data_IF_452408384659
#
_entry.id   IF_452408384659
#
_cell.length_a   1.000
_cell.length_b   1.000
_cell.length_c   1.000
_cell.angle_alpha   90.00
_cell.angle_beta   90.00
_cell.angle_gamma   90.00
#
_symmetry.space_group_name_H-M   'P 1'
#
loop_
_entity.id
_entity.type
_entity.pdbx_description
1 polymer ?
#
# COMPACT_ATOMS: atom_id res chain seq x y z
N UNK A 1 22.63 -9.64 25.46
CA UNK A 1 22.33 -7.95 25.58
C UNK A 1 20.60 -8.34 26.00
N UNK A 2 20.11 -7.46 26.83
CA UNK A 2 18.77 -7.49 27.13
C UNK A 2 17.97 -7.07 26.43
N UNK A 3 17.08 -7.30 25.52
CA UNK A 3 16.66 -6.46 25.05
C UNK A 3 15.00 -5.51 25.81
N UNK A 4 15.04 -4.82 25.87
CA UNK A 4 14.04 -3.96 26.66
C UNK A 4 12.83 -4.44 26.63
N UNK A 5 11.95 -4.95 28.28
CA UNK A 5 10.57 -4.87 28.30
C UNK A 5 10.38 -3.22 27.73
N UNK A 6 9.00 -3.35 26.92
CA UNK A 6 8.92 -2.26 26.43
C UNK A 6 7.19 -1.77 28.03
N UNK A 7 7.49 -0.88 28.56
CA UNK A 7 6.89 -0.22 29.50
C UNK A 7 5.55 -0.01 28.66
N UNK A 8 4.38 -0.74 30.09
CA UNK A 8 2.82 -0.41 29.38
C UNK A 8 2.60 0.72 29.24
N UNK A 9 1.90 1.55 27.99
CA UNK A 9 1.26 2.42 28.13
C UNK A 9 0.33 2.64 28.90
N UNK A 10 0.17 3.29 29.62
CA UNK A 10 -0.94 3.03 30.87
C UNK A 10 -2.24 3.80 30.23
N UNK A 11 -3.12 2.79 30.83
CA UNK A 11 -4.58 3.47 29.74
C UNK A 11 -5.07 2.74 28.90
N UNK A 12 -4.35 1.90 28.36
CA UNK A 12 -4.84 1.10 27.08
C UNK A 12 -5.23 -0.37 28.05
N UNK A 13 -6.70 -1.25 27.23
CA UNK A 13 -7.04 -2.21 27.48
C UNK A 13 -6.07 -3.38 27.34
N UNK A 14 -5.98 -4.82 28.20
CA UNK A 14 -5.17 -5.69 28.00
C UNK A 14 -5.11 -6.41 27.08
N UNK A 15 -4.13 -7.13 26.17
CA UNK A 15 -4.20 -7.86 24.81
C UNK A 15 -4.74 -9.36 26.33
N UNK A 16 -5.47 -9.90 25.22
CA UNK A 16 -5.73 -11.38 25.88
C UNK A 16 -4.10 -12.21 25.99
N UNK A 17 -3.99 -13.00 27.33
CA UNK A 17 -3.25 -13.86 27.18
C UNK A 17 -2.92 -14.95 26.32
N UNK A 18 -4.02 -15.45 25.48
CA UNK A 18 -3.99 -16.84 25.34
C UNK A 18 -4.95 -16.02 23.80
N UNK A 19 -5.64 -17.14 23.50
CA UNK A 19 -6.74 -17.00 22.21
C UNK A 19 -7.71 -16.26 22.69
N UNK A 20 -7.79 -15.17 21.21
CA UNK A 20 -9.22 -14.32 21.47
C UNK A 20 -10.21 -15.10 21.15
N UNK A 21 -11.26 -14.86 22.34
CA UNK A 21 -12.34 -15.73 21.72
C UNK A 21 -13.32 -15.09 20.62
N UNK A 22 -13.50 -13.71 21.18
CA UNK A 22 -14.52 -12.75 19.93
C UNK A 22 -13.68 -11.95 20.02
N UNK A 23 -13.27 -11.33 18.53
CA UNK A 23 -13.03 -10.26 17.90
C UNK A 23 -13.69 -9.46 16.94
N UNK A 24 -13.08 -8.27 17.02
CA UNK A 24 -14.11 -7.56 16.16
C UNK A 24 -12.85 -7.00 15.01
N UNK A 25 -13.06 -7.11 13.60
CA UNK A 25 -12.59 -6.68 12.56
C UNK A 25 -12.77 -4.96 12.00
N UNK A 26 -11.94 -4.27 11.94
CA UNK A 26 -11.60 -2.76 11.49
C UNK A 26 -10.84 -2.85 10.32
N UNK A 27 -11.36 -2.96 9.06
CA UNK A 27 -10.76 -2.63 7.77
C UNK A 27 -11.64 -1.96 6.47
N UNK A 28 -11.01 -1.60 5.33
CA UNK A 28 -11.60 -0.81 4.39
C UNK A 28 -11.39 -1.05 3.63
N UNK A 29 -10.30 -1.37 2.40
CA UNK A 29 -9.62 -1.66 1.17
C UNK A 29 -10.11 -3.03 1.20
N UNK A 30 -9.25 -3.26 -0.39
CA UNK A 30 -9.16 -4.52 -0.92
C UNK A 30 -7.73 -5.41 -0.39
N UNK A 31 -6.81 -4.90 0.44
CA UNK A 31 -5.77 -5.88 0.97
C UNK A 31 -6.42 -6.26 2.64
N UNK A 32 -7.57 -5.83 3.01
CA UNK A 32 -8.13 -5.91 3.94
C UNK A 32 -8.86 -7.05 4.13
N UNK A 33 -9.04 -7.72 2.77
CA UNK A 33 -10.34 -8.23 2.87
C UNK A 33 -9.79 -9.93 2.77
N UNK A 34 -8.32 -10.52 2.72
CA UNK A 34 -8.10 -11.53 2.81
C UNK A 34 -7.81 -11.92 4.54
N UNK A 35 -7.41 -10.85 5.27
CA UNK A 35 -7.32 -10.81 6.73
C UNK A 35 -8.36 -11.58 7.24
N UNK A 36 -9.16 -11.04 7.19
CA UNK A 36 -10.68 -11.04 7.44
C UNK A 36 -11.52 -12.53 7.12
N UNK A 37 -11.42 -12.87 5.86
CA UNK A 37 -11.64 -14.30 5.27
C UNK A 37 -10.61 -15.31 5.86
N UNK A 38 -9.59 -15.33 6.24
CA UNK A 38 -8.99 -15.82 6.99
C UNK A 38 -8.82 -16.21 8.52
N UNK A 39 -9.26 -15.22 9.30
CA UNK A 39 -9.73 -15.21 10.46
C UNK A 39 -11.17 -16.30 10.85
N UNK A 40 -12.33 -16.03 9.96
CA UNK A 40 -13.25 -16.75 9.56
C UNK A 40 -13.01 -18.23 9.28
N UNK A 41 -12.55 -18.32 8.23
CA UNK A 41 -11.63 -19.91 8.57
C UNK A 41 -10.80 -20.20 9.11
N UNK A 42 -10.25 -19.90 9.95
CA UNK A 42 -9.88 -20.16 11.30
C UNK A 42 -10.85 -20.84 12.86
N UNK A 43 -11.82 -20.75 12.26
CA UNK A 43 -12.96 -20.94 13.35
C UNK A 43 -13.20 -19.29 14.19
N UNK A 44 -12.76 -17.99 13.86
CA UNK A 44 -11.91 -16.92 14.91
C UNK A 44 -14.17 -16.36 14.90
N UNK A 45 -14.03 -16.66 16.09
CA UNK A 45 -15.85 -15.81 16.05
C UNK A 45 -15.69 -13.87 15.72
N UNK A 46 -15.51 -13.97 14.31
CA UNK A 46 -16.02 -12.11 13.99
C UNK A 46 -17.42 -11.65 14.59
N UNK A 47 -17.37 -11.18 15.63
CA UNK A 47 -18.51 -10.51 16.20
C UNK A 47 -19.04 -9.29 15.83
N UNK A 48 -17.93 -8.47 14.89
CA UNK A 48 -18.59 -7.02 14.12
C UNK A 48 -17.36 -6.80 13.22
N UNK A 49 -17.61 -6.49 12.46
CA UNK A 49 -16.78 -5.41 11.19
C UNK A 49 -17.04 -4.32 10.87
N UNK A 50 -15.98 -3.27 11.62
CA UNK A 50 -16.13 -1.84 11.26
C UNK A 50 -15.29 -1.49 10.09
N UNK A 51 -15.90 -0.99 9.33
CA UNK A 51 -15.64 -0.37 7.72
C UNK A 51 -16.08 1.33 7.32
N UNK A 52 -15.33 1.59 6.30
CA UNK A 52 -15.66 3.33 6.13
C UNK A 52 -17.10 3.21 5.72
N UNK A 53 -18.03 4.41 5.75
CA UNK A 53 -19.14 4.42 5.36
C UNK A 53 -18.98 4.16 3.36
N UNK A 54 -19.89 3.85 2.83
CA UNK A 54 -19.95 3.87 1.64
C UNK A 54 -19.73 4.83 0.69
N UNK A 55 -18.99 4.97 -0.14
CA UNK A 55 -18.49 6.16 -1.04
C UNK A 55 -18.82 6.27 -2.36
N UNK A 56 -18.90 7.29 -3.04
CA UNK A 56 -18.90 7.55 -4.51
C UNK A 56 -17.07 7.17 -5.20
N UNK A 57 -17.99 6.15 -5.72
CA UNK A 57 -16.39 5.22 -6.90
C UNK A 57 -16.48 5.75 -8.14
N UNK A 58 -15.76 5.89 -9.13
CA UNK A 58 -15.47 6.11 -10.35
C UNK A 58 -16.71 7.16 -10.89
N UNK A 59 -16.95 7.60 -11.76
CA UNK A 59 -17.17 8.49 -12.89
C UNK A 59 -18.67 8.52 -12.96
N UNK A 60 -19.39 7.54 -11.85
CA UNK A 60 -20.98 7.43 -11.88
C UNK A 60 -21.47 8.31 -10.92
N UNK A 61 -22.44 8.85 -10.41
CA UNK A 61 -23.63 8.87 -9.43
C UNK A 61 -23.50 7.92 -8.27
N UNK A 62 -23.09 7.06 -8.62
CA UNK A 62 -23.57 5.30 -7.63
C UNK A 62 -22.76 5.15 -6.30
N UNK A 63 -23.16 5.28 -5.34
CA UNK A 63 -22.15 5.10 -4.31
C UNK A 63 -22.02 3.60 -4.24
N UNK A 64 -20.65 2.61 -4.27
CA UNK A 64 -20.65 1.70 -3.98
C UNK A 64 -19.91 1.21 -2.67
N UNK A 65 -19.92 0.12 -1.72
CA UNK A 65 -20.02 -0.31 -0.36
C UNK A 65 -17.96 -0.57 -0.78
N UNK A 66 -17.07 -0.68 0.85
CA UNK A 66 -15.84 -1.09 0.81
C UNK A 66 -15.71 -2.18 0.28
N UNK A 67 -14.85 -3.06 -0.05
CA UNK A 67 -14.58 -4.31 -0.10
C UNK A 67 -14.43 -5.21 1.04
N UNK A 68 -14.58 -4.84 2.00
CA UNK A 68 -14.48 -5.23 3.23
C UNK A 68 -16.20 -5.25 3.92
N UNK A 69 -16.80 -4.42 3.34
CA UNK A 69 -18.19 -4.69 3.37
C UNK A 69 -18.79 -5.49 3.18
N UNK A 70 -18.35 -5.49 1.31
CA UNK A 70 -19.10 -6.86 0.36
C UNK A 70 -18.48 -8.28 0.89
N UNK A 71 -17.19 -8.27 1.19
CA UNK A 71 -16.76 -9.53 2.00
C UNK A 71 -17.63 -10.09 3.21
N UNK A 72 -17.57 -9.04 4.02
CA UNK A 72 -18.72 -9.01 5.69
C UNK A 72 -19.61 -9.53 5.01
N UNK A 73 -20.52 -9.23 4.47
CA UNK A 73 -21.87 -9.33 3.76
C UNK A 73 -21.98 -10.86 3.13
N UNK A 74 -20.94 -11.34 2.43
CA UNK A 74 -20.82 -12.39 1.78
C UNK A 74 -20.48 -13.69 3.17
N UNK A 75 -19.59 -13.07 4.21
CA UNK A 75 -19.64 -13.97 5.17
C UNK A 75 -20.67 -14.22 5.93
N UNK A 76 -21.47 -13.42 6.00
CA UNK A 76 -22.48 -13.38 7.48
C UNK A 76 -22.53 -12.82 7.90
N UNK A 77 -21.56 -11.79 8.39
CA UNK A 77 -20.87 -10.66 9.59
C UNK A 77 -21.84 -9.49 9.77
N UNK A 78 -21.75 -9.19 10.78
CA UNK A 78 -22.64 -7.89 11.06
C UNK A 78 -21.51 -6.62 10.50
N UNK A 79 -22.36 -5.84 10.04
CA UNK A 79 -20.99 -4.38 9.86
C UNK A 79 -21.20 -3.08 10.36
N UNK A 80 -20.78 -2.66 10.88
CA UNK A 80 -21.10 -0.75 11.57
C UNK A 80 -19.99 -0.21 10.57
N UNK A 81 -20.40 1.31 10.53
CA UNK A 81 -19.53 2.47 10.65
C UNK A 81 -18.92 3.32 11.60
N UNK A 82 -18.74 3.08 12.49
CA UNK A 82 -18.91 3.89 14.12
C UNK A 82 -18.26 3.02 14.40
N UNK A 83 -16.60 3.07 14.92
CA UNK A 83 -15.97 2.54 15.75
C UNK A 83 -16.26 2.19 17.18
N UNK A 84 -17.08 3.15 17.81
CA UNK A 84 -17.58 2.85 19.09
C UNK A 84 -18.62 2.15 18.95
N UNK A 85 -19.19 1.57 17.97
CA UNK A 85 -20.43 0.19 18.35
C UNK A 85 -19.21 -1.36 18.59
N UNK A 86 -17.77 -1.07 18.59
CA UNK A 86 -16.94 -2.24 19.09
C UNK A 86 -17.30 -2.51 20.68
N UNK A 87 -17.69 -1.32 21.14
CA UNK A 87 -18.16 -1.54 22.56
C UNK A 87 -18.73 -2.43 23.74
N UNK A 88 -20.27 -2.18 22.46
CA UNK A 88 -21.30 -2.99 22.45
C UNK A 88 -21.09 -4.94 22.57
N UNK A 89 -20.58 -5.30 21.54
CA UNK A 89 -20.15 -6.45 20.99
C UNK A 89 -19.65 -7.63 21.92
N UNK A 90 -18.82 -6.86 23.01
CA UNK A 90 -18.10 -7.54 24.11
C UNK A 90 -16.57 -8.43 23.71
N UNK A 91 -16.03 -7.97 22.34
CA UNK A 91 -14.80 -8.39 21.97
C UNK A 91 -13.37 -8.44 22.98
N UNK A 92 -12.87 -9.45 22.93
CA UNK A 92 -11.52 -9.68 23.70
C UNK A 92 -10.77 -8.97 22.93
N UNK A 93 -10.54 -8.87 21.14
CA UNK A 93 -9.21 -7.89 20.97
C UNK A 93 -10.01 -7.54 19.36
N UNK A 94 -9.48 -6.54 19.11
CA UNK A 94 -9.52 -5.74 17.74
C UNK A 94 -8.53 -5.86 16.98
N UNK A 95 -8.93 -6.30 15.26
CA UNK A 95 -7.60 -6.54 14.45
C UNK A 95 -8.19 -5.38 13.59
N UNK A 96 -7.11 -4.74 13.19
CA UNK A 96 -7.09 -3.59 12.37
C UNK A 96 -6.23 -3.97 11.03
N UNK A 97 -6.78 -3.79 10.32
CA UNK A 97 -5.79 -3.93 8.55
C UNK A 97 -6.32 -2.75 8.01
N UNK A 98 -5.60 -1.97 7.57
CA UNK A 98 -5.72 -0.78 6.66
C UNK A 98 -7.23 0.16 6.86
N UNK A 99 -7.58 0.41 8.15
CA UNK A 99 -9.02 1.18 8.39
C UNK A 99 -9.10 2.40 8.00
N UNK A 100 -7.97 3.02 8.30
CA UNK A 100 -7.66 4.38 7.58
C UNK A 100 -8.37 5.34 8.43
N UNK A 101 -8.68 5.45 9.66
CA UNK A 101 -8.83 6.43 10.02
C UNK A 101 -8.72 5.87 11.90
N UNK A 102 -8.22 7.17 12.72
CA UNK A 102 -7.27 7.19 13.89
C UNK A 102 -8.72 6.13 14.62
N UNK A 103 -8.47 5.63 15.58
CA UNK A 103 -9.02 4.97 16.54
C UNK A 103 -8.63 5.69 17.49
N UNK A 104 -9.91 6.33 18.76
CA UNK A 104 -10.50 6.96 19.75
C UNK A 104 -9.29 6.22 20.76
N UNK A 105 -8.96 6.90 22.38
CA UNK A 105 -8.38 6.32 23.04
C UNK A 105 -9.61 5.86 24.22
N UNK A 106 -10.30 6.45 23.94
CA UNK A 106 -12.01 5.40 24.50
C UNK A 106 -12.65 4.51 24.07
N UNK A 107 -11.88 3.92 23.11
CA UNK A 107 -12.41 2.81 22.84
C UNK A 107 -10.98 1.90 22.96
N UNK A 108 -9.97 2.64 22.75
CA UNK A 108 -8.16 1.67 22.95
C UNK A 108 -8.03 1.27 24.65
N UNK A 109 -8.97 1.98 25.57
CA UNK A 109 -8.95 2.11 26.50
C UNK A 109 -10.02 0.92 27.25
N UNK A 110 -11.05 0.07 26.46
CA UNK A 110 -11.85 -0.79 26.66
C UNK A 110 -11.70 -2.11 25.85
N UNK A 111 -11.22 -2.05 24.46
CA UNK A 111 -10.99 -3.32 23.78
C UNK A 111 -9.59 -3.34 23.02
N UNK A 112 -9.04 -4.02 23.40
CA UNK A 112 -7.11 -3.93 22.86
C UNK A 112 -7.48 -4.56 21.82
N UNK A 113 -5.90 -3.52 20.76
CA UNK A 113 -6.12 -3.83 19.36
C UNK A 113 -4.85 -4.13 19.13
N UNK A 114 -4.37 -5.05 18.27
CA UNK A 114 -3.86 -5.05 16.72
C UNK A 114 -3.85 -5.01 15.45
N UNK A 115 -3.00 -4.42 15.10
CA UNK A 115 -2.62 -3.88 13.52
C UNK A 115 -1.61 -5.02 13.13
N UNK A 116 -2.01 -5.04 11.84
CA UNK A 116 -1.09 -5.72 10.50
C UNK A 116 -0.85 -4.32 9.62
N UNK A 117 0.60 -4.14 9.81
CA UNK A 117 1.17 -2.59 9.44
C UNK A 117 2.18 -3.43 8.73
N UNK A 118 2.06 -2.85 7.05
CA UNK A 118 2.84 -3.64 5.87
C UNK A 118 4.13 -2.37 5.88
N UNK A 119 5.11 -2.63 6.75
CA UNK A 119 6.50 -2.35 6.47
C UNK A 119 7.47 -2.77 8.07
N UNK A 120 8.39 -2.78 7.71
CA UNK A 120 9.55 -3.12 8.81
C UNK A 120 9.58 -2.08 9.83
N UNK A 121 8.80 -1.69 10.79
CA UNK A 121 8.47 -0.57 12.13
C UNK A 121 10.03 -0.65 12.17
N UNK A 122 10.73 0.60 13.10
CA UNK A 122 9.69 1.91 13.25
C UNK A 122 9.97 2.97 11.54
N UNK A 123 10.32 2.08 10.28
CA UNK A 123 10.52 2.73 8.89
C UNK A 123 8.79 2.48 8.63
N UNK A 124 8.80 3.50 8.16
CA UNK A 124 7.44 3.31 7.16
C UNK A 124 6.36 4.11 8.05
N UNK A 125 6.01 4.15 9.33
CA UNK A 125 5.29 4.78 9.96
C UNK A 125 3.65 5.43 8.98
N UNK A 126 2.69 5.02 9.16
CA UNK A 126 1.55 6.18 8.27
C UNK A 126 0.94 4.96 6.98
N UNK A 127 0.19 6.21 6.16
CA UNK A 127 -0.99 5.39 5.45
C UNK A 127 -0.27 4.76 4.55
N UNK A 128 0.88 5.10 3.83
CA UNK A 128 1.28 4.77 2.53
C UNK A 128 2.52 3.82 2.76
N UNK A 129 2.58 2.58 3.90
CA UNK A 129 4.24 2.03 3.55
C UNK A 129 4.97 1.61 2.64
N UNK A 130 3.98 0.32 1.81
CA UNK A 130 4.50 0.01 0.52
C UNK A 130 4.86 1.06 -0.61
N UNK A 131 3.98 2.04 -0.96
CA UNK A 131 4.40 3.18 -1.88
C UNK A 131 5.83 3.94 -1.63
N UNK A 132 5.87 3.96 -0.48
CA UNK A 132 7.03 4.37 0.25
C UNK A 132 8.02 4.07 0.04
N UNK A 133 8.08 2.50 0.25
CA UNK A 133 9.34 1.53 0.27
C UNK A 133 9.62 1.61 -1.34
N UNK A 134 8.51 1.39 -2.38
CA UNK A 134 8.84 1.27 -3.79
C UNK A 134 9.64 2.82 -4.35
N UNK A 135 9.12 3.91 -3.84
CA UNK A 135 9.26 5.00 -4.33
C UNK A 135 11.16 5.24 -3.60
N UNK A 136 11.35 4.45 -2.11
CA UNK A 136 12.52 5.29 -2.33
C UNK A 136 13.56 3.95 -2.39
N UNK A 137 12.93 2.94 -3.13
CA UNK A 137 13.58 1.82 -3.86
C UNK A 137 14.79 1.05 -2.99
N UNK A 138 13.80 0.81 -1.43
CA UNK A 138 13.82 -0.29 -0.50
C UNK A 138 14.43 -1.59 -1.47
N UNK A 139 15.07 -2.26 -0.62
CA UNK A 139 15.57 -3.66 -1.52
C UNK A 139 14.56 -4.57 -0.78
N UNK A 140 13.90 -4.65 0.76
CA UNK A 140 12.95 -5.59 1.19
C UNK A 140 12.32 -4.05 1.62
N UNK A 141 10.65 -4.79 2.24
CA UNK A 141 9.88 -4.38 3.31
C UNK A 141 9.38 -5.35 4.19
N UNK A 142 8.06 -5.06 4.15
CA UNK A 142 7.75 -6.40 5.55
C UNK A 142 6.60 -6.17 6.17
N UNK A 143 5.63 -7.42 7.30
CA UNK A 143 4.63 -6.67 7.97
C UNK A 143 5.21 -6.74 9.62
N UNK A 144 4.51 -6.28 9.84
CA UNK A 144 4.41 -6.15 11.80
C UNK A 144 2.94 -6.32 11.94
N UNK A 145 2.84 -7.11 13.02
CA UNK A 145 1.90 -7.31 14.07
C UNK A 145 1.96 -6.49 15.33
N UNK A 146 1.76 -5.61 15.43
CA UNK A 146 1.84 -4.25 16.33
C UNK A 146 0.34 -4.16 17.52
N UNK A 147 0.65 -3.83 18.41
CA UNK A 147 -0.13 -2.91 18.57
C UNK A 147 -0.35 -1.56 18.54
N UNK A 148 -1.97 -1.45 18.56
CA UNK A 148 -2.24 -0.08 18.68
C UNK A 148 -2.31 0.94 19.73
N UNK A 149 -1.84 1.66 19.43
CA UNK A 149 -1.80 3.19 20.77
C UNK A 149 -2.14 4.26 20.15
N UNK A 150 -2.07 5.01 20.97
CA UNK A 150 -2.16 6.49 20.63
C UNK A 150 -1.57 6.97 19.55
N UNK A 151 -0.28 6.70 19.54
CA UNK A 151 0.42 7.31 18.26
C UNK A 151 0.25 6.27 17.17
N UNK A 152 0.36 7.07 15.82
CA UNK A 152 0.66 6.54 14.74
C UNK A 152 1.49 5.52 14.79
N UNK A 153 1.00 4.13 14.51
CA UNK A 153 1.66 3.19 14.31
C UNK A 153 3.40 3.11 14.95
N UNK A 154 3.35 3.24 16.87
CA UNK A 154 3.92 3.30 17.62
C UNK A 154 4.47 2.52 18.02
N UNK A 155 3.27 1.28 18.55
CA UNK A 155 3.11 0.58 19.57
C UNK A 155 4.12 -0.74 19.20
N UNK A 156 3.93 -1.14 20.15
CA UNK A 156 5.19 -2.11 20.72
C UNK A 156 4.95 -3.64 19.31
N UNK A 157 5.31 -4.10 18.84
CA UNK A 157 5.43 -5.39 17.72
C UNK A 157 5.47 -6.66 18.39
N UNK A 158 4.61 -7.77 17.96
CA UNK A 158 4.55 -8.75 18.74
C UNK A 158 5.28 -9.64 17.31
N UNK A 159 5.23 -9.52 16.37
CA UNK A 159 5.95 -10.57 15.12
C UNK A 159 6.05 -9.61 13.88
N UNK A 160 7.32 -9.86 13.32
CA UNK A 160 7.92 -9.17 12.12
C UNK A 160 8.43 -10.36 10.97
N UNK A 161 7.34 -10.18 9.75
CA UNK A 161 8.02 -11.05 8.62
C UNK A 161 8.39 -10.04 7.57
N UNK A 162 9.74 -10.60 7.07
CA UNK A 162 10.42 -9.55 6.06
C UNK A 162 10.26 -10.25 4.51
N UNK A 163 10.30 -9.51 3.53
CA UNK A 163 9.96 -9.87 1.94
C UNK A 163 11.25 -8.84 1.36
N UNK A 164 11.78 -9.80 0.38
CA UNK A 164 12.35 -8.44 -0.86
C UNK A 164 11.58 -8.02 -1.68
N UNK A 165 12.18 -6.83 -2.22
CA UNK A 165 11.23 -6.30 -3.32
C UNK A 165 12.19 -6.49 -4.18
N UNK A 166 11.67 -7.00 -5.26
CA UNK A 166 11.95 -7.61 -6.24
C UNK A 166 11.48 -6.51 -7.63
N UNK A 167 12.69 -6.96 -8.86
CA UNK A 167 12.60 -6.14 -9.64
C UNK A 167 10.93 -6.21 -10.56
N UNK A 168 10.31 -6.40 -10.76
CA UNK A 168 9.44 -7.25 -10.90
C UNK A 168 8.04 -6.77 -10.46
N UNK A 169 8.10 -6.23 -9.07
CA UNK A 169 7.14 -6.69 -8.36
C UNK A 169 6.26 -4.68 -8.68
N UNK A 170 5.13 -5.10 -9.14
CA UNK A 170 4.48 -3.82 -9.06
C UNK A 170 3.74 -3.61 -7.61
N UNK A 171 3.02 -2.83 -7.15
CA UNK A 171 2.38 -2.12 -6.00
C UNK A 171 1.45 -3.16 -5.78
N UNK A 172 0.45 -3.63 -6.70
CA UNK A 172 -0.53 -4.92 -6.62
C UNK A 172 0.23 -5.74 -6.01
N UNK A 173 1.25 -6.52 -6.94
CA UNK A 173 1.91 -7.50 -6.87
C UNK A 173 2.58 -7.73 -5.16
N UNK A 174 3.44 -7.12 -5.04
CA UNK A 174 3.78 -6.33 -3.82
C UNK A 174 2.89 -6.81 -2.45
N UNK A 175 1.58 -5.63 -2.69
CA UNK A 175 0.33 -5.88 -1.48
C UNK A 175 0.10 -7.31 -1.36
N UNK A 176 0.05 -7.84 -2.41
CA UNK A 176 -0.60 -9.30 -2.32
C UNK A 176 -0.05 -10.11 -1.69
N UNK A 177 1.72 -10.17 -1.64
CA UNK A 177 2.75 -10.98 -1.11
C UNK A 177 2.42 -10.86 0.33
N UNK A 178 2.59 -9.26 0.48
CA UNK A 178 2.86 -8.88 2.12
C UNK A 178 1.71 -9.35 3.05
N UNK A 179 0.24 -9.05 2.04
CA UNK A 179 -0.55 -9.65 2.55
C UNK A 179 -0.73 -11.25 3.43
N UNK A 180 -0.52 -12.10 2.51
CA UNK A 180 0.14 -13.30 2.28
C UNK A 180 0.85 -13.66 3.33
N UNK A 181 2.02 -13.09 3.31
CA UNK A 181 2.76 -13.23 4.46
C UNK A 181 2.42 -12.95 6.03
N UNK A 182 1.50 -11.85 6.05
CA UNK A 182 1.08 -11.15 6.91
C UNK A 182 -0.25 -12.84 8.05
N UNK A 183 -0.82 -13.22 6.73
CA UNK A 183 -1.67 -14.73 7.55
C UNK A 183 -1.29 -15.35 8.71
N UNK A 184 -0.28 -16.11 8.77
CA UNK A 184 0.42 -17.00 9.75
C UNK A 184 0.55 -16.09 10.71
N UNK A 185 1.14 -15.09 10.99
CA UNK A 185 1.13 -14.13 11.80
C UNK A 185 0.36 -13.44 13.00
N UNK A 186 -0.42 -12.90 12.08
CA UNK A 186 -1.57 -12.81 12.02
C UNK A 186 -2.79 -13.50 13.22
N UNK A 187 -2.90 -15.00 12.32
CA UNK A 187 -3.75 -16.35 12.97
C UNK A 187 -3.30 -16.57 14.42
N UNK A 188 -1.65 -16.49 14.45
CA UNK A 188 -1.14 -17.10 15.41
C UNK A 188 -1.43 -15.86 16.67
N UNK A 189 -1.19 -14.34 16.56
CA UNK A 189 -1.85 -13.83 17.27
C UNK A 189 -2.90 -13.58 17.63
N UNK A 190 -4.28 -13.99 17.20
CA UNK A 190 -5.12 -14.02 17.60
C UNK A 190 -5.78 -15.28 18.40
N UNK A 191 -5.63 -16.64 17.75
CA UNK A 191 -5.77 -17.66 17.86
C UNK A 191 -4.73 -18.76 19.34
N UNK A 192 -3.83 -17.63 19.33
CA UNK A 192 -2.56 -18.14 20.68
C UNK A 192 -2.03 -17.30 21.58
N UNK A 193 -2.96 -16.23 21.22
CA UNK A 193 -2.26 -15.02 22.00
C UNK A 193 -0.66 -14.07 21.53
N UNK A 194 -0.92 -12.65 21.49
CA UNK A 194 0.30 -12.26 20.79
C UNK A 194 1.17 -12.28 21.42
N UNK A 195 1.24 -12.76 22.64
CA UNK A 195 2.91 -13.34 22.95
C UNK A 195 3.26 -11.88 24.23
N UNK A 196 4.78 -11.67 23.93
CA UNK A 196 5.10 -10.66 24.41
C UNK A 196 5.97 -9.58 23.59
N UNK A 197 5.32 -8.13 23.45
CA UNK A 197 6.03 -7.20 22.76
C UNK A 197 7.40 -6.80 22.88
N UNK A 198 8.04 -6.43 21.69
CA UNK A 198 9.19 -5.76 21.35
C UNK A 198 9.13 -4.34 21.12
N UNK A 199 9.96 -3.65 21.82
CA UNK A 199 9.71 -2.29 21.32
C UNK A 199 10.21 -1.81 19.73
N UNK A 200 9.97 -0.75 19.26
CA UNK A 200 10.51 -0.46 17.76
C UNK A 200 11.74 -0.26 18.39
N UNK A 201 13.30 -0.83 17.66
CA UNK A 201 14.44 -0.22 17.47
C UNK A 201 14.95 0.66 16.37
N UNK A 202 15.34 1.79 16.65
CA UNK A 202 16.08 2.50 15.77
C UNK A 202 15.27 3.76 15.05
N UNK A 203 15.70 4.67 13.72
CA UNK A 203 14.75 5.91 13.86
C UNK A 203 13.52 5.57 12.47
N UNK A 204 12.74 6.30 13.06
CA UNK A 204 11.50 6.58 12.65
C UNK A 204 11.58 7.03 11.17
N UNK A 205 10.62 6.62 10.05
CA UNK A 205 10.35 7.08 8.90
C UNK A 205 9.06 6.79 8.96
N UNK A 206 8.67 8.29 8.17
CA UNK A 206 7.10 8.34 7.80
C UNK A 206 6.16 8.08 6.84
N UNK A 207 5.58 7.10 6.12
CA UNK A 207 4.53 6.74 5.27
C UNK A 207 3.58 8.04 4.83
N UNK A 208 3.78 8.89 4.55
CA UNK A 208 2.62 10.07 4.09
C UNK A 208 1.79 9.57 3.14
N UNK A 209 0.49 9.86 2.92
CA UNK A 209 -0.21 9.12 1.91
C UNK A 209 0.48 9.80 0.31
N UNK A 210 0.22 8.90 -0.98
CA UNK A 210 0.58 9.54 -2.19
C UNK A 210 0.18 10.90 -2.83
N UNK A 211 0.56 11.83 -2.91
CA UNK A 211 -0.38 13.07 -3.67
C UNK A 211 -0.15 12.77 -5.02
N UNK A 212 -1.17 12.99 -5.96
CA UNK A 212 -1.34 12.76 -7.52
C UNK A 212 -0.08 13.15 -8.00
N UNK A 213 0.62 14.66 -7.33
CA UNK A 213 1.42 15.19 -8.27
C UNK A 213 2.58 14.27 -8.47
N UNK A 214 3.54 13.31 -6.83
CA UNK A 214 4.37 12.89 -7.00
C UNK A 214 4.38 11.50 -7.69
N UNK A 215 3.35 10.76 -8.50
CA UNK A 215 3.10 10.03 -10.02
C UNK A 215 3.59 10.91 -10.82
N UNK A 216 3.43 12.00 -10.79
CA UNK A 216 4.05 12.21 -12.18
C UNK A 216 5.29 12.43 -12.50
N UNK A 217 5.60 11.89 -13.78
CA UNK A 217 7.08 11.55 -14.22
C UNK A 217 7.15 12.63 -14.94
N UNK A 218 8.72 13.31 -14.87
CA UNK A 218 9.40 13.99 -15.47
C UNK A 218 10.88 13.20 -15.89
N UNK A 219 11.05 13.43 -16.96
CA UNK A 219 12.04 12.78 -17.42
C UNK A 219 13.43 13.53 -16.98
N UNK A 220 13.50 14.27 -16.27
CA UNK A 220 14.99 15.22 -15.76
C UNK A 220 14.68 13.93 -14.72
N UNK A 221 14.11 13.52 -13.94
CA UNK A 221 14.74 12.50 -12.78
C UNK A 221 15.13 11.61 -13.77
N UNK A 222 15.93 11.08 -12.42
CA UNK A 222 16.66 9.24 -12.89
C UNK A 222 15.82 8.14 -13.14
N UNK A 223 16.42 7.34 -14.58
CA UNK A 223 16.13 6.04 -14.26
C UNK A 223 14.89 5.22 -13.23
N UNK A 224 15.60 5.10 -12.07
CA UNK A 224 15.48 4.51 -10.66
C UNK A 224 13.97 5.59 -10.54
N UNK A 225 14.00 6.51 -10.45
CA UNK A 225 12.99 7.22 -10.24
C UNK A 225 11.68 7.36 -10.86
N UNK A 226 12.12 6.97 -12.14
CA UNK A 226 10.49 6.77 -13.17
C UNK A 226 10.70 5.71 -13.14
N UNK A 227 11.10 4.52 -12.91
CA UNK A 227 10.51 2.88 -13.15
C UNK A 227 10.13 3.01 -11.99
N UNK A 228 10.30 3.14 -10.42
CA UNK A 228 9.86 3.24 -8.79
C UNK A 228 8.18 3.95 -8.87
N UNK A 229 8.22 5.34 -9.47
CA UNK A 229 6.62 5.63 -10.09
C UNK A 229 6.20 4.66 -10.63
N UNK A 230 6.39 4.11 -11.76
CA UNK A 230 5.78 3.34 -12.56
C UNK A 230 5.21 2.12 -11.70
N UNK A 231 5.88 1.55 -11.02
CA UNK A 231 5.30 0.34 -10.60
C UNK A 231 4.01 0.51 -9.71
N UNK A 232 4.24 1.70 -9.10
CA UNK A 232 2.66 2.37 -8.15
C UNK A 232 1.38 2.65 -9.16
N UNK A 233 1.19 1.78 -10.09
CA UNK A 233 0.68 1.19 -11.59
C UNK A 233 -0.65 2.95 -11.53
N UNK A 234 -0.11 3.87 -11.29
CA UNK A 234 -0.59 5.64 -11.26
C UNK A 234 -0.05 6.22 -12.34
N UNK A 235 1.55 6.08 -12.49
CA UNK A 235 2.46 7.31 -12.89
C UNK A 235 2.02 7.54 -13.98
N UNK A 236 2.44 9.02 -14.15
CA UNK A 236 1.65 9.66 -15.79
C UNK A 236 2.81 10.62 -15.93
N UNK A 237 2.53 10.99 -17.56
CA UNK A 237 2.95 12.42 -17.73
C UNK A 237 2.22 13.13 -18.79
N UNK A 238 2.67 14.41 -19.32
CA UNK A 238 1.62 14.93 -20.16
C UNK A 238 2.49 15.19 -21.17
N UNK A 239 2.21 14.47 -22.27
CA UNK A 239 2.30 14.83 -23.78
C UNK A 239 1.66 15.43 -24.55
N UNK A 240 1.66 16.67 -25.37
CA UNK A 240 1.07 17.94 -25.51
C UNK A 240 0.15 18.40 -23.96
N UNK A 241 -0.86 18.22 -24.48
CA UNK A 241 -2.08 18.41 -23.56
C UNK A 241 -3.07 17.84 -22.54
N UNK A 242 -2.52 16.35 -22.90
CA UNK A 242 -3.32 15.33 -22.71
C UNK A 242 -1.98 14.16 -21.55
N UNK A 243 -2.87 13.89 -20.70
CA UNK A 243 -2.38 12.94 -19.64
C UNK A 243 -1.86 11.42 -20.23
N UNK A 244 -0.56 10.65 -20.10
CA UNK A 244 -0.79 9.59 -20.66
C UNK A 244 0.20 8.94 -19.11
N UNK A 245 -0.79 7.79 -19.22
CA UNK A 245 -0.51 6.77 -17.88
C UNK A 245 0.59 5.95 -18.27
N UNK A 246 1.71 5.88 -17.61
CA UNK A 246 2.36 4.44 -18.14
C UNK A 246 2.18 3.49 -17.14
N UNK A 247 1.88 2.66 -17.67
CA UNK A 247 1.36 0.72 -17.24
C UNK A 247 2.30 0.00 -16.86
N UNK A 248 3.41 0.39 -17.64
CA UNK A 248 5.12 -0.63 -17.66
C UNK A 248 6.47 0.18 -18.52
N UNK A 249 6.94 0.42 -17.28
CA UNK A 249 8.59 0.88 -17.91
C UNK A 249 9.29 0.25 -16.70
N UNK A 250 11.01 0.05 -17.87
CA UNK A 250 11.77 -0.71 -16.84
C UNK A 250 13.26 -0.08 -17.82
N UNK A 251 14.58 0.26 -17.21
CA UNK A 251 15.67 0.54 -17.45
C UNK A 251 15.68 0.01 -18.91
N UNK A 252 16.14 0.77 -19.72
CA UNK A 252 16.65 0.61 -20.97
C UNK A 252 17.95 0.13 -20.86
N UNK A 253 18.13 -1.41 -21.51
CA UNK A 253 19.12 -2.24 -21.93
C UNK A 253 20.35 -1.46 -22.47
N UNK A 254 19.75 -0.39 -23.48
CA UNK A 254 20.80 0.72 -24.44
C UNK A 254 21.63 1.72 -23.49
N UNK A 255 22.81 2.16 -23.82
CA UNK A 255 23.39 3.29 -23.07
C UNK A 255 22.84 4.25 -23.45
N UNK A 256 22.89 5.86 -22.85
CA UNK A 256 22.31 6.96 -23.28
C UNK A 256 23.12 7.46 -24.62
N UNK A 257 22.84 7.81 -25.32
CA UNK A 257 23.76 8.78 -26.58
C UNK A 257 24.27 9.60 -26.24
N UNK A 258 25.01 10.10 -26.23
CA UNK A 258 25.77 11.71 -26.12
C UNK A 258 25.43 12.98 -27.10
N UNK A 259 25.18 13.75 -26.15
CA UNK A 259 24.19 15.14 -26.18
C UNK A 259 22.96 14.62 -26.25
N UNK A 260 22.11 13.74 -25.85
CA UNK A 260 20.72 13.20 -25.36
C UNK A 260 20.40 14.20 -24.03
N UNK A 261 19.09 15.19 -24.28
CA UNK A 261 18.64 15.99 -23.53
C UNK A 261 17.28 15.37 -22.50
N UNK A 262 17.19 15.18 -21.83
CA UNK A 262 15.90 14.43 -21.11
C UNK A 262 14.72 14.68 -21.57
N UNK A 263 14.03 13.95 -21.84
CA UNK A 263 12.82 13.40 -22.69
C UNK A 263 12.82 13.58 -24.06
N UNK A 264 14.06 13.21 -24.74
CA UNK A 264 14.34 13.10 -25.79
C UNK A 264 14.17 11.14 -26.34
N UNK A 265 13.04 11.24 -27.33
CA UNK A 265 12.88 10.29 -27.67
C UNK A 265 14.28 9.58 -28.84
N UNK A 266 14.80 8.29 -28.05
CA UNK A 266 15.61 7.88 -28.56
C UNK A 266 15.47 6.76 -29.94
N UNK A 267 14.68 5.82 -29.36
CA UNK A 267 14.19 4.75 -30.24
C UNK A 267 12.46 4.29 -29.94
N UNK A 268 11.70 4.24 -31.22
CA UNK A 268 10.76 3.45 -31.33
C UNK A 268 10.56 2.23 -31.98
N UNK A 269 10.31 1.00 -30.98
CA UNK A 269 10.74 -0.09 -31.69
C UNK A 269 9.27 -1.28 -31.10
N UNK A 270 9.37 -2.54 -31.46
CA UNK A 270 8.57 -3.52 -30.98
C UNK A 270 8.35 -3.22 -30.03
N UNK A 271 9.73 -3.12 -28.63
CA UNK A 271 10.03 -3.45 -27.17
C UNK A 271 9.29 -2.38 -26.69
N UNK A 272 8.94 -1.12 -27.68
CA UNK A 272 8.54 -0.10 -26.45
C UNK A 272 8.74 1.20 -27.62
N UNK A 273 9.19 2.64 -26.69
CA UNK A 273 9.66 3.96 -26.69
C UNK A 273 10.33 4.06 -25.44
N UNK A 274 11.24 4.66 -26.03
CA UNK A 274 12.99 4.75 -25.42
C UNK A 274 12.88 5.99 -25.33
N UNK A 275 13.32 6.37 -24.11
CA UNK A 275 13.39 7.80 -23.78
C UNK A 275 14.44 7.84 -22.84
N UNK A 276 15.15 8.93 -22.64
CA UNK A 276 16.42 9.75 -22.45
C UNK A 276 15.69 10.45 -20.85
N UNK A 277 16.51 10.41 -19.65
CA UNK A 277 16.13 10.57 -18.39
C UNK A 277 17.77 11.86 -17.97
N UNK A 278 17.66 12.03 -16.57
CA UNK A 278 18.87 12.47 -16.95
C UNK A 278 20.12 12.13 -16.58
N UNK A 279 19.74 10.47 -16.42
CA UNK A 279 21.47 9.55 -16.03
C UNK A 279 21.08 8.14 -16.82
N UNK A 280 20.15 8.12 -17.68
CA UNK A 280 20.42 6.88 -18.53
C UNK A 280 18.90 6.71 -19.35
N UNK A 281 18.44 5.95 -19.88
CA UNK A 281 17.22 5.92 -20.82
C UNK A 281 16.19 4.79 -19.98
N UNK A 282 15.13 5.04 -19.90
CA UNK A 282 13.68 4.38 -19.46
C UNK A 282 12.69 3.61 -20.73
N UNK A 283 12.85 2.63 -20.79
CA UNK A 283 12.12 1.79 -22.25
C UNK A 283 10.07 2.06 -21.76
N UNK A 284 9.76 2.84 -22.26
CA UNK A 284 8.15 2.70 -21.78
C UNK A 284 7.59 1.54 -22.69
N UNK A 285 6.65 0.26 -22.14
CA UNK A 285 6.56 -0.88 -22.72
C UNK A 285 4.77 -0.59 -22.95
N UNK A 286 4.46 -0.14 -21.99
CA UNK A 286 2.70 -0.35 -21.68
C UNK A 286 2.08 0.80 -21.27
N UNK A 287 1.23 2.17 -22.45
CA UNK A 287 0.76 3.30 -21.82
C UNK A 287 -0.94 2.86 -22.02
N UNK A 288 -1.24 4.31 -21.32
CA UNK A 288 -2.77 4.66 -21.35
C UNK A 288 -2.84 6.12 -21.29
N UNK A 289 -3.10 6.54 -22.59
CA UNK A 289 -3.67 7.87 -23.39
C UNK A 289 -4.62 7.91 -22.70
N UNK A 290 -5.03 9.68 -22.52
CA UNK A 290 -6.45 9.90 -21.80
C UNK A 290 -7.37 9.80 -22.79
N UNK A 291 -8.58 9.04 -22.05
CA UNK A 291 -9.96 8.92 -22.88
C UNK A 291 -9.74 7.53 -24.09
N UNK A 292 -8.65 6.95 -23.90
CA UNK A 292 -8.30 5.50 -24.66
C UNK A 292 -7.96 4.40 -23.94
N UNK A 293 -8.40 3.34 -24.37
CA UNK A 293 -7.56 2.02 -23.29
C UNK A 293 -6.05 2.02 -23.72
N UNK A 294 -5.50 0.73 -22.46
CA UNK A 294 -4.41 0.13 -22.44
C UNK A 294 -3.83 -0.20 -23.66
N UNK A 295 -2.82 0.15 -24.11
CA UNK A 295 -1.74 -0.40 -25.69
C UNK A 295 -0.05 -0.68 -25.11
N UNK A 296 0.25 -1.07 -26.18
CA UNK A 296 1.62 -0.94 -25.82
C UNK A 296 2.16 0.71 -26.45
N UNK A 297 3.58 0.68 -25.97
CA UNK A 297 4.00 2.20 -26.25
C UNK A 297 4.59 2.33 -27.44
N UNK A 298 4.60 1.02 -28.69
CA UNK A 298 5.24 1.25 -29.70
C UNK A 298 3.42 1.98 -30.99
N UNK A 299 2.32 1.48 -30.41
CA UNK A 299 1.22 1.78 -30.73
C UNK A 299 0.81 3.32 -30.35
N UNK A 300 0.95 3.71 -29.01
CA UNK A 300 0.73 5.01 -29.15
C UNK A 300 1.82 6.04 -29.54
N UNK A 301 2.85 5.45 -29.56
CA UNK A 301 4.02 6.55 -30.48
C UNK A 301 3.73 6.87 -32.02
N UNK A 302 3.28 5.51 -32.59
CA UNK A 302 2.77 5.63 -34.16
C UNK A 302 1.46 6.13 -34.14
N UNK A 303 0.59 6.15 -33.10
CA UNK A 303 -0.65 6.71 -33.54
C UNK A 303 -0.38 8.30 -33.25
N UNK A 304 0.30 9.08 -32.49
CA UNK A 304 0.62 9.62 -32.02
C UNK A 304 1.66 11.01 -32.67
N UNK A 305 2.39 10.17 -33.64
CA UNK A 305 3.05 10.29 -34.32
C UNK A 305 4.21 11.58 -33.58
N UNK A 306 4.92 10.51 -32.71
CA UNK A 306 5.89 11.19 -31.50
C UNK A 306 6.57 12.03 -32.27
N UNK A 307 7.35 13.23 -32.02
CA UNK A 307 8.29 14.24 -31.98
C UNK A 307 9.27 13.57 -31.54
N UNK A 308 10.62 14.38 -31.51
CA UNK A 308 11.92 13.73 -31.26
C UNK A 308 11.95 14.15 -29.47
N UNK A 309 10.99 14.90 -28.97
CA UNK A 309 11.01 14.62 -27.35
C UNK A 309 9.58 14.94 -26.57
N UNK A 310 9.65 14.31 -25.62
CA UNK A 310 8.36 13.99 -24.92
C UNK A 310 7.91 15.60 -23.85
N UNK A 311 8.87 16.30 -24.13
CA UNK A 311 9.00 17.64 -23.21
C UNK A 311 8.36 17.89 -23.90
N UNK A 312 7.16 19.25 -23.14
CA UNK A 312 6.60 20.70 -23.26
C UNK A 312 7.49 21.73 -24.20
N UNK A 313 8.87 21.32 -24.55
CA UNK A 313 8.99 22.35 -24.92
C UNK A 313 9.00 22.17 -26.74
N UNK A 314 8.59 21.43 -26.68
CA UNK A 314 8.03 20.99 -28.58
C UNK A 314 7.25 21.91 -29.10
N UNK A 315 6.34 22.54 -28.21
CA UNK A 315 5.22 23.64 -28.75
C UNK A 315 5.59 25.01 -28.90
N UNK A 316 6.93 25.53 -29.96
CA UNK A 316 7.06 26.52 -30.55
C UNK A 316 6.87 26.60 -31.65
#
# INVERSE_FOLDING_TARGET
>A
MTVPMAVPVTGLAALPTGAARRVVYLGTPEVAVPPLQALVAAGVEVSLVITRPDKRRGRGSGVSPSPVKVAAGELGLAVSHDVNDVLAVGADLGVVVAYGRIIPMSVLSQVAMINVHFSLLPRWRGAAPVERAILAGDSETGVCIMRVEEGLDTGVMYDRSVLAIRSDHSLTSLRNELVQASLPALLRAVTQGAGTGTAQQGEPTHAAKIAPSELQVQFTMNVREVVARTKLEAAWFVYLTKRVRVLRAQPSPNPLPAGSAPGDVLSVSPAGVEVACSDGAVLLVSVQPEGKNAMAAVDWANGARLGTSLTAASLA
#
